data_IF_618889154250
#
_entry.id   IF_618889154250
#
_cell.length_a   1.000
_cell.length_b   1.000
_cell.length_c   1.000
_cell.angle_alpha   90.00
_cell.angle_beta   90.00
_cell.angle_gamma   90.00
#
_symmetry.space_group_name_H-M   'P 1'
#
loop_
_entity.id
_entity.type
_entity.pdbx_description
1 polymer ?
#
# COMPACT_ATOMS: atom_id res chain seq x y z
N UNK A 1 -44.60 -90.58 7.98
CA UNK A 1 -44.78 -90.30 6.84
C UNK A 1 -44.88 -89.12 6.60
N UNK A 2 -44.06 -89.30 5.46
CA UNK A 2 -43.53 -87.43 4.95
C UNK A 2 -44.83 -86.27 4.50
N UNK A 3 -44.77 -85.26 4.92
CA UNK A 3 -45.13 -84.14 4.02
C UNK A 3 -44.79 -82.98 4.00
N UNK A 4 -44.20 -82.77 2.83
CA UNK A 4 -43.32 -81.65 2.23
C UNK A 4 -44.33 -80.38 2.13
N UNK A 5 -43.54 -79.34 2.62
CA UNK A 5 -44.19 -77.93 1.83
C UNK A 5 -42.87 -77.15 1.49
N UNK A 6 -42.58 -76.65 0.64
CA UNK A 6 -41.78 -75.56 -0.66
C UNK A 6 -42.13 -73.74 -0.25
N UNK A 7 -41.17 -73.50 -0.05
CA UNK A 7 -40.95 -71.57 0.01
C UNK A 7 -39.43 -71.13 0.17
N UNK A 8 -39.10 -70.63 -0.98
CA UNK A 8 -38.46 -69.91 -2.23
C UNK A 8 -37.48 -68.62 -1.33
N UNK A 9 -36.14 -69.05 -2.23
CA UNK A 9 -35.52 -67.53 -2.59
C UNK A 9 -35.38 -66.29 -1.82
N UNK A 10 -34.64 -65.47 -1.23
CA UNK A 10 -33.92 -64.27 -1.46
C UNK A 10 -32.56 -64.29 -1.45
N UNK A 11 -32.24 -64.01 -2.19
CA UNK A 11 -30.81 -63.47 -2.11
C UNK A 11 -30.39 -61.53 -2.01
N UNK A 12 -29.80 -61.15 -1.10
CA UNK A 12 -29.91 -59.93 -0.79
C UNK A 12 -28.27 -59.29 -1.47
N UNK A 13 -27.74 -58.82 -2.15
CA UNK A 13 -26.93 -57.66 -2.24
C UNK A 13 -27.30 -56.64 -1.43
N UNK A 14 -26.14 -56.13 -0.47
CA UNK A 14 -26.22 -54.76 0.22
C UNK A 14 -25.39 -53.80 -0.50
N UNK A 15 -26.42 -53.15 -1.43
CA UNK A 15 -25.39 -52.20 -2.14
C UNK A 15 -25.09 -51.06 -1.08
N UNK A 16 -23.45 -50.44 -1.08
CA UNK A 16 -23.16 -49.46 0.20
C UNK A 16 -23.37 -48.46 -1.25
N UNK A 17 -23.64 -47.64 -0.97
CA UNK A 17 -23.54 -46.22 -1.54
C UNK A 17 -22.60 -45.15 -0.71
N UNK A 18 -21.55 -45.40 -1.18
CA UNK A 18 -20.87 -43.86 -0.26
C UNK A 18 -20.99 -42.48 -1.45
N UNK A 19 -21.66 -41.34 -0.39
CA UNK A 19 -21.77 -40.51 -0.92
C UNK A 19 -20.78 -39.96 -0.44
N UNK A 20 -19.50 -39.40 -1.62
CA UNK A 20 -18.73 -38.49 -1.43
C UNK A 20 -19.26 -36.82 -1.69
N UNK A 21 -19.50 -36.00 -0.33
CA UNK A 21 -20.07 -35.11 -0.37
C UNK A 21 -18.55 -34.21 -0.99
N UNK A 22 -18.27 -33.69 -1.79
CA UNK A 22 -17.48 -32.78 -2.12
C UNK A 22 -17.71 -31.32 -1.42
N UNK A 23 -16.46 -30.65 -0.40
CA UNK A 23 -16.98 -29.38 -0.32
C UNK A 23 -17.41 -28.71 -1.33
N UNK A 24 -18.36 -28.40 -1.22
CA UNK A 24 -18.86 -26.68 -2.40
C UNK A 24 -18.04 -25.98 -1.94
N UNK A 25 -16.94 -25.50 -3.07
CA UNK A 25 -15.97 -23.98 -2.30
C UNK A 25 -17.06 -22.90 -2.36
N UNK A 26 -17.05 -23.03 -1.11
CA UNK A 26 -17.50 -21.29 -0.71
C UNK A 26 -16.86 -20.09 -1.40
N UNK A 27 -17.09 -19.92 -2.88
CA UNK A 27 -16.05 -18.51 -3.28
C UNK A 27 -16.62 -17.29 -1.88
N UNK A 28 -16.33 -16.93 -0.99
CA UNK A 28 -16.56 -15.67 -0.12
C UNK A 28 -15.38 -15.29 -0.70
N UNK A 29 -15.14 -14.75 -1.84
CA UNK A 29 -13.39 -14.00 -2.45
C UNK A 29 -12.79 -13.49 -0.77
N UNK A 30 -11.90 -14.14 -0.07
CA UNK A 30 -10.89 -13.46 0.71
C UNK A 30 -10.63 -12.26 -0.19
N UNK A 31 -11.03 -10.88 0.14
CA UNK A 31 -10.54 -9.61 -0.23
C UNK A 31 -9.37 -9.27 0.92
N UNK A 32 -8.09 -9.64 0.42
CA UNK A 32 -6.48 -9.86 0.70
C UNK A 32 -6.43 -8.25 0.82
N UNK A 33 -6.96 -7.63 2.08
CA UNK A 33 -6.70 -6.45 2.75
C UNK A 33 -5.30 -6.18 2.38
N UNK A 34 -4.88 -5.28 1.66
CA UNK A 34 -3.48 -4.71 1.97
C UNK A 34 -2.93 -4.58 3.04
N UNK A 35 -1.86 -5.05 3.68
CA UNK A 35 -1.50 -5.55 5.09
C UNK A 35 -0.68 -3.81 5.14
N UNK A 36 -1.44 -2.60 5.03
CA UNK A 36 -0.65 -1.46 5.08
C UNK A 36 -1.14 -1.15 6.51
N UNK A 37 0.38 -1.10 7.22
CA UNK A 37 0.07 -0.88 8.75
C UNK A 37 0.31 0.75 8.49
N UNK A 38 -0.68 1.69 10.03
CA UNK A 38 0.16 3.01 10.53
C UNK A 38 1.23 3.07 10.88
N UNK A 39 2.11 3.74 10.62
CA UNK A 39 3.67 3.80 11.03
C UNK A 39 4.03 5.09 11.79
N UNK A 40 4.45 5.50 12.92
CA UNK A 40 5.46 6.34 13.38
C UNK A 40 6.20 6.85 12.36
N UNK A 41 6.64 8.23 12.40
CA UNK A 41 7.61 9.00 11.21
C UNK A 41 9.03 8.13 11.24
N UNK A 42 9.22 8.64 12.47
CA UNK A 42 10.78 7.32 12.22
C UNK A 42 10.72 6.28 12.15
N UNK A 43 9.74 5.79 11.48
CA UNK A 43 9.88 4.16 11.42
C UNK A 43 9.48 4.23 10.25
N UNK A 44 8.98 4.70 9.57
CA UNK A 44 8.54 4.63 7.87
C UNK A 44 9.74 5.71 7.03
N UNK A 45 10.31 6.66 7.85
CA UNK A 45 11.04 8.10 6.91
C UNK A 45 12.41 7.69 5.93
N UNK A 46 12.26 8.07 5.34
CA UNK A 46 13.44 7.70 3.85
C UNK A 46 14.70 8.46 4.37
N UNK A 47 15.32 9.48 4.64
CA UNK A 47 15.82 10.78 4.55
C UNK A 47 17.17 10.24 4.46
N UNK A 48 17.66 9.09 5.52
CA UNK A 48 18.88 8.69 6.01
C UNK A 48 19.40 8.13 4.75
N UNK A 49 20.97 8.49 4.65
CA UNK A 49 22.07 7.43 4.12
C UNK A 49 22.27 8.48 2.72
N UNK A 50 22.00 7.98 1.77
CA UNK A 50 22.70 8.59 0.21
C UNK A 50 21.18 8.95 -0.43
N UNK A 51 21.49 10.38 -0.90
CA UNK A 51 20.67 10.41 -2.33
C UNK A 51 20.44 9.40 -3.32
N UNK A 52 19.83 10.12 -4.60
CA UNK A 52 19.22 9.08 -5.80
C UNK A 52 18.30 7.82 -5.67
N UNK A 53 18.11 7.61 -4.50
CA UNK A 53 16.96 6.43 -4.80
C UNK A 53 15.83 6.40 -3.92
N UNK A 54 15.55 7.90 -3.76
CA UNK A 54 14.38 8.29 -2.82
C UNK A 54 13.00 7.88 -3.67
N UNK A 55 12.79 8.04 -4.51
CA UNK A 55 11.31 6.98 -5.38
C UNK A 55 11.28 5.52 -5.22
N UNK A 56 12.52 5.04 -5.40
CA UNK A 56 12.32 3.59 -5.20
C UNK A 56 12.00 3.20 -3.52
N UNK A 57 12.40 3.98 -2.34
CA UNK A 57 12.35 3.80 -1.13
C UNK A 57 10.96 4.62 -0.69
N UNK A 58 10.02 5.16 -1.47
CA UNK A 58 9.31 5.94 -1.28
C UNK A 58 7.71 4.97 -1.52
N UNK A 59 8.38 4.04 -2.75
CA UNK A 59 7.07 3.08 -3.60
C UNK A 59 7.37 2.32 -2.37
N UNK A 60 8.34 1.67 -2.35
CA UNK A 60 7.98 0.47 -1.19
C UNK A 60 6.93 0.53 0.17
N UNK A 61 7.06 1.56 0.71
CA UNK A 61 6.00 2.48 1.91
C UNK A 61 4.98 2.47 1.41
N UNK A 62 4.67 3.46 0.07
CA UNK A 62 3.34 3.81 -0.25
C UNK A 62 2.66 3.19 -1.51
N UNK A 63 3.34 2.45 -2.35
CA UNK A 63 2.76 1.78 -3.79
C UNK A 63 3.06 -0.05 -3.58
N UNK A 64 3.74 -0.14 -3.43
CA UNK A 64 4.43 -1.55 -3.16
C UNK A 64 3.21 -2.39 -2.64
N UNK A 65 2.90 -1.84 -1.35
CA UNK A 65 1.75 -2.36 -0.46
C UNK A 65 0.13 -2.84 -1.03
N UNK A 66 0.05 -2.20 -2.12
CA UNK A 66 -1.33 -1.90 -3.02
C UNK A 66 -0.58 -3.13 -4.15
N UNK A 67 0.57 -3.52 -4.85
CA UNK A 67 0.71 -4.41 -5.80
C UNK A 67 -0.34 -5.49 -6.24
N UNK A 68 -0.99 -5.57 -6.37
CA UNK A 68 -1.88 -6.70 -7.10
C UNK A 68 -3.52 -6.32 -6.45
N UNK A 69 -3.72 -5.29 -5.57
CA UNK A 69 -4.13 -4.50 -4.99
C UNK A 69 -5.33 -4.22 -5.89
N UNK A 70 -7.09 -4.27 -5.95
CA UNK A 70 -7.74 -3.38 -6.37
C UNK A 70 -8.15 -2.30 -5.49
N UNK A 71 -7.76 -1.10 -5.62
CA UNK A 71 -7.42 0.45 -5.06
C UNK A 71 -8.99 0.53 -5.15
N UNK A 72 -9.75 0.08 -5.43
CA UNK A 72 -11.82 0.64 -5.38
C UNK A 72 -12.09 -0.31 -4.14
N UNK A 73 -11.29 -1.47 -3.59
CA UNK A 73 -11.64 -2.47 -2.79
C UNK A 73 -11.00 -1.84 -1.44
N UNK A 74 -10.02 -1.05 -1.06
CA UNK A 74 -9.34 -0.65 -0.48
C UNK A 74 -9.95 0.27 1.02
N UNK A 75 -9.69 -0.23 1.89
CA UNK A 75 -10.97 0.31 3.24
C UNK A 75 -10.33 1.61 3.48
N UNK A 76 -11.43 2.29 4.29
CA UNK A 76 -11.39 3.57 4.65
C UNK A 76 -10.21 3.61 5.69
N UNK A 77 -10.15 2.73 6.71
CA UNK A 77 -9.04 3.16 7.57
C UNK A 77 -7.33 2.98 6.87
N UNK A 78 -7.39 2.00 5.95
CA UNK A 78 -5.96 2.32 4.91
C UNK A 78 -6.03 3.66 4.45
N UNK A 79 -6.99 4.37 3.88
CA UNK A 79 -6.57 5.57 3.20
C UNK A 79 -6.71 6.78 4.24
N UNK A 80 -7.07 6.82 5.18
CA UNK A 80 -6.85 7.72 6.86
C UNK A 80 -5.31 7.56 6.61
N UNK A 81 -4.59 6.32 7.18
CA UNK A 81 -3.64 5.72 7.52
C UNK A 81 -2.66 6.54 6.73
N UNK A 82 -2.65 6.59 5.54
CA UNK A 82 -1.95 6.98 4.23
C UNK A 82 -1.87 8.80 4.76
N UNK A 83 -2.66 9.27 5.00
CA UNK A 83 -3.41 10.90 5.37
C UNK A 83 -2.49 10.90 5.77
N UNK A 84 -2.58 10.47 7.19
CA UNK A 84 -1.55 10.42 8.75
C UNK A 84 -0.26 10.62 8.34
N UNK A 85 0.24 9.52 7.98
CA UNK A 85 1.62 9.12 6.99
C UNK A 85 2.34 10.34 6.18
N UNK A 86 1.30 10.36 5.47
CA UNK A 86 1.80 11.89 4.69
C UNK A 86 1.65 13.01 5.41
N UNK A 87 1.07 13.31 6.29
CA UNK A 87 0.95 14.46 7.33
C UNK A 87 2.00 14.87 8.17
N UNK A 88 2.22 13.36 8.83
CA UNK A 88 3.96 13.36 9.34
C UNK A 88 4.54 13.41 9.07
N UNK A 89 4.94 13.20 7.64
CA UNK A 89 5.93 13.59 7.02
C UNK A 89 5.99 15.23 6.21
N UNK A 90 4.79 15.62 6.02
CA UNK A 90 4.91 17.19 5.51
C UNK A 90 5.18 17.99 7.14
N UNK A 91 4.84 17.60 8.44
CA UNK A 91 5.04 18.17 9.75
C UNK A 91 6.92 17.89 9.90
N UNK A 92 7.32 17.12 9.39
CA UNK A 92 8.82 17.10 9.84
C UNK A 92 9.87 17.91 8.88
N UNK A 93 8.65 18.48 7.60
CA UNK A 93 9.02 19.35 6.80
C UNK A 93 9.65 20.75 7.39
N UNK A 94 8.84 20.74 8.05
CA UNK A 94 8.28 22.44 8.57
C UNK A 94 9.02 22.14 9.95
N UNK A 95 8.69 21.64 10.88
CA UNK A 95 9.18 21.74 12.43
C UNK A 95 9.90 20.84 12.57
N UNK A 96 11.06 20.16 11.47
CA UNK A 96 11.93 19.73 12.20
C UNK A 96 13.28 19.90 10.85
N UNK A 97 12.99 19.90 9.82
CA UNK A 97 13.73 19.70 8.71
C UNK A 97 14.30 21.28 8.65
N UNK A 98 13.40 22.37 8.51
CA UNK A 98 13.34 23.56 8.50
C UNK A 98 14.49 24.17 9.53
N UNK A 99 14.22 23.98 10.87
CA UNK A 99 14.98 24.49 11.76
C UNK A 99 16.83 23.76 12.07
N UNK A 100 16.39 22.56 11.09
CA UNK A 100 17.60 21.97 11.51
C UNK A 100 18.82 22.54 10.50
N UNK A 101 17.61 22.37 8.90
CA UNK A 101 18.57 23.56 8.10
C UNK A 101 19.50 24.79 8.13
N UNK A 102 18.31 25.38 8.97
CA UNK A 102 18.64 26.86 9.35
C UNK A 102 19.71 26.93 10.39
N UNK A 103 20.07 25.84 11.37
CA UNK A 103 21.34 25.45 12.47
C UNK A 103 22.40 25.15 11.80
N UNK A 104 22.45 24.40 10.38
CA UNK A 104 23.40 23.75 10.13
C UNK A 104 24.41 24.42 9.12
N UNK A 105 25.61 24.63 8.26
CA UNK A 105 26.43 24.46 7.39
C UNK A 105 26.83 23.61 6.52
N UNK A 106 27.80 23.98 5.99
CA UNK A 106 28.46 23.27 5.06
C UNK A 106 28.02 22.05 4.38
N UNK A 107 28.60 21.07 4.76
CA UNK A 107 28.16 19.51 4.30
C UNK A 107 27.08 19.40 5.20
N UNK A 108 26.81 19.70 6.29
CA UNK A 108 25.77 19.15 6.83
C UNK A 108 24.70 19.54 6.19
N UNK A 109 24.56 20.86 6.51
CA UNK A 109 23.22 21.56 5.51
C UNK A 109 23.11 21.12 4.67
N UNK A 110 23.78 20.17 3.81
CA UNK A 110 23.94 19.76 2.12
C UNK A 110 23.20 18.80 2.48
N UNK A 111 23.71 17.71 3.32
CA UNK A 111 23.05 16.40 3.65
C UNK A 111 21.55 16.34 4.35
N UNK A 112 21.45 17.17 5.29
CA UNK A 112 19.65 17.87 5.43
C UNK A 112 18.86 18.04 4.61
N UNK A 113 19.74 18.97 3.75
CA UNK A 113 19.05 19.25 2.29
C UNK A 113 18.71 18.01 1.52
N UNK A 114 19.30 17.15 1.78
CA UNK A 114 19.25 15.66 0.71
C UNK A 114 18.48 15.12 1.24
N UNK A 115 18.12 14.92 2.88
CA UNK A 115 17.68 14.55 3.34
C UNK A 115 15.84 14.88 3.74
N UNK A 116 15.87 16.56 3.15
CA UNK A 116 14.37 16.68 3.05
C UNK A 116 13.52 16.36 1.87
N UNK A 117 14.56 16.61 0.78
CA UNK A 117 14.52 16.45 -0.68
C UNK A 117 13.35 14.77 -0.80
N UNK A 118 14.11 14.24 0.04
CA UNK A 118 13.75 12.42 0.63
C UNK A 118 12.33 12.61 1.12
N UNK A 119 12.16 13.42 2.02
CA UNK A 119 11.13 13.12 2.63
C UNK A 119 10.32 13.82 1.41
N UNK A 120 10.42 14.90 0.97
CA UNK A 120 9.09 15.72 0.07
C UNK A 120 9.09 14.26 -0.87
N UNK A 121 9.74 13.73 -1.49
CA UNK A 121 9.04 12.17 -2.19
C UNK A 121 8.55 11.52 -2.09
N UNK A 122 9.04 10.92 -0.77
CA UNK A 122 8.72 10.34 0.25
C UNK A 122 6.81 11.00 0.57
N UNK A 123 6.52 12.06 1.23
CA UNK A 123 5.26 12.89 1.22
C UNK A 123 4.23 12.90 0.06
N UNK A 124 4.98 12.85 -1.26
CA UNK A 124 4.17 12.96 -2.71
C UNK A 124 3.94 12.20 -3.05
N UNK A 125 4.25 10.88 -2.78
CA UNK A 125 4.10 9.38 -2.84
C UNK A 125 3.09 9.00 -2.58
N UNK A 126 3.23 9.25 -0.93
CA UNK A 126 1.59 9.05 -0.40
C UNK A 126 0.35 9.93 -0.62
N UNK A 127 0.89 11.16 -1.04
CA UNK A 127 -0.39 11.74 -1.62
C UNK A 127 -1.26 11.47 -2.65
N UNK A 128 0.07 10.83 -3.99
CA UNK A 128 -0.47 10.44 -4.95
C UNK A 128 -1.29 9.47 -5.10
N UNK A 129 -0.47 8.18 -3.90
CA UNK A 129 -1.12 6.96 -3.51
C UNK A 129 -2.55 7.07 -2.86
N UNK A 130 -2.93 8.16 -2.32
CA UNK A 130 -4.23 8.59 -1.51
C UNK A 130 -4.67 9.06 -2.57
N UNK A 131 -4.75 10.10 -3.38
CA UNK A 131 -5.30 10.23 -4.67
C UNK A 131 -5.80 9.44 -5.61
N UNK A 132 -4.79 7.97 -5.59
CA UNK A 132 -5.31 6.95 -6.30
C UNK A 132 -6.36 5.99 -6.17
N UNK A 133 -6.38 5.43 -4.72
CA UNK A 133 -7.20 5.52 -4.11
C UNK A 133 -8.49 5.97 -4.08
N UNK A 134 -8.57 7.32 -4.07
CA UNK A 134 -10.01 7.85 -3.89
C UNK A 134 -10.38 7.96 -5.16
N UNK A 135 -9.40 7.85 -6.63
CA UNK A 135 -9.62 8.07 -8.04
C UNK A 135 -10.60 7.06 -8.13
N UNK A 136 -9.79 5.65 -7.75
CA UNK A 136 -10.41 4.49 -7.93
C UNK A 136 -11.64 4.13 -7.45
N UNK A 137 -11.95 4.36 -6.38
CA UNK A 137 -13.57 4.21 -5.27
C UNK A 137 -14.63 4.90 -6.25
N UNK A 138 -14.37 6.39 -6.77
CA UNK A 138 -15.26 7.30 -7.07
C UNK A 138 -15.48 6.83 -8.43
N UNK A 139 -14.52 6.32 -9.63
CA UNK A 139 -14.85 5.04 -10.73
C UNK A 139 -15.32 4.18 -10.33
N UNK A 140 -15.34 3.54 -9.52
CA UNK A 140 -15.98 2.10 -8.79
C UNK A 140 -17.54 2.60 -8.46
N UNK A 141 -17.82 3.89 -7.84
CA UNK A 141 -19.28 4.35 -8.00
C UNK A 141 -20.11 5.51 -8.74
N UNK A 142 -19.45 5.06 -10.01
CA UNK A 142 -19.70 6.26 -10.51
C UNK A 142 -19.78 8.03 -10.75
N UNK A 143 -18.99 8.12 -9.78
CA UNK A 143 -19.02 9.71 -9.39
C UNK A 143 -17.92 10.55 -10.53
N UNK A 144 -17.97 11.84 -9.86
CA UNK A 144 -16.82 12.46 -10.73
C UNK A 144 -15.45 12.65 -10.67
N UNK A 145 -14.91 12.66 -11.06
CA UNK A 145 -13.30 12.25 -11.13
C UNK A 145 -12.55 13.48 -11.38
N UNK A 146 -13.20 14.44 -12.25
CA UNK A 146 -12.25 15.15 -12.88
C UNK A 146 -11.37 16.15 -12.08
N UNK A 147 -11.75 16.94 -10.64
CA UNK A 147 -11.07 17.30 -10.11
C UNK A 147 -9.61 16.38 -8.62
N UNK A 148 -10.41 14.87 -8.99
CA UNK A 148 -9.18 13.99 -8.73
C UNK A 148 -8.27 13.56 -9.39
N UNK A 149 -8.33 13.45 -10.79
CA UNK A 149 -7.50 13.09 -11.66
C UNK A 149 -6.76 14.85 -11.60
N UNK A 150 -7.15 15.74 -11.58
CA UNK A 150 -6.51 17.17 -12.39
C UNK A 150 -5.17 17.13 -11.18
N UNK A 151 -6.06 17.03 -9.82
CA UNK A 151 -4.89 16.95 -8.12
C UNK A 151 -3.75 16.14 -8.30
N UNK A 152 -4.07 14.38 -8.80
CA UNK A 152 -3.35 13.97 -9.19
C UNK A 152 -1.86 14.46 -10.58
N UNK A 153 -2.36 14.79 -11.27
CA UNK A 153 -1.36 15.22 -12.65
C UNK A 153 -0.38 16.61 -11.71
N UNK A 154 -0.93 17.79 -10.96
CA UNK A 154 -0.73 18.24 -10.28
C UNK A 154 0.60 17.48 -9.38
N UNK A 155 0.31 16.83 -8.10
CA UNK A 155 1.16 16.70 -7.14
C UNK A 155 2.14 15.45 -8.09
N UNK A 156 1.68 14.67 -8.92
CA UNK A 156 2.75 13.84 -9.94
C UNK A 156 3.80 14.84 -10.34
N UNK A 157 3.11 15.96 -10.56
CA UNK A 157 4.59 16.48 -10.90
C UNK A 157 5.59 17.26 -10.30
N UNK A 158 4.72 17.73 -9.09
CA UNK A 158 5.93 18.06 -7.99
C UNK A 158 6.87 16.80 -7.53
N UNK A 159 5.76 15.73 -7.57
CA UNK A 159 6.72 14.63 -7.06
C UNK A 159 8.02 14.46 -7.94
N UNK A 160 8.18 14.04 -9.44
CA UNK A 160 8.69 13.88 -10.46
C UNK A 160 9.77 15.33 -10.10
N UNK A 161 9.28 16.38 -10.10
CA UNK A 161 10.35 17.53 -9.57
C UNK A 161 11.51 16.93 -8.40
N UNK A 162 11.21 16.37 -7.72
CA UNK A 162 12.02 16.36 -6.48
C UNK A 162 12.73 14.98 -6.94
N UNK A 163 12.00 13.95 -7.38
CA UNK A 163 12.63 12.38 -7.90
C UNK A 163 13.92 13.42 -8.51
N UNK A 164 13.69 14.14 -9.58
CA UNK A 164 14.91 14.68 -10.35
C UNK A 164 15.74 15.15 -9.61
N UNK A 165 16.23 16.01 -8.97
CA UNK A 165 16.43 16.43 -8.02
C UNK A 165 17.25 15.42 -6.54
N UNK A 166 16.39 14.54 -5.98
CA UNK A 166 17.29 13.35 -5.72
C UNK A 166 18.50 12.69 -6.48
N UNK A 167 17.96 12.20 -7.59
CA UNK A 167 18.51 11.78 -8.44
C UNK A 167 19.72 13.00 -9.17
N UNK A 168 19.76 13.80 -9.10
CA UNK A 168 20.89 14.60 -9.33
C UNK A 168 21.94 15.39 -7.99
N UNK A 169 21.31 14.53 -6.94
CA UNK A 169 22.11 14.83 -5.88
C UNK A 169 22.65 13.16 -5.62
N UNK A 170 22.54 12.47 -6.63
CA UNK A 170 22.80 10.96 -6.09
C UNK A 170 24.26 10.54 -6.22
N UNK A 171 24.31 9.90 -4.95
CA UNK A 171 26.34 9.75 -4.16
C UNK A 171 26.46 10.72 -3.05
N UNK A 172 25.43 11.40 -3.18
CA UNK A 172 25.88 12.63 -1.62
C UNK A 172 25.07 11.95 -0.77
N UNK A 173 25.22 12.42 0.56
CA UNK A 173 25.24 12.30 2.01
C UNK A 173 23.63 12.89 2.16
N UNK A 174 23.12 11.95 2.72
CA UNK A 174 21.78 12.66 3.08
C UNK A 174 21.24 12.24 4.75
N UNK A 175 20.70 13.23 5.36
CA UNK A 175 20.52 13.05 6.64
C UNK A 175 18.98 13.50 7.32
N UNK A 176 17.82 12.37 8.03
CA UNK A 176 17.02 12.53 8.42
C UNK A 176 17.17 13.49 9.67
N UNK A 177 15.94 13.73 10.12
CA UNK A 177 15.56 14.37 11.15
C UNK A 177 14.74 13.66 12.63
N UNK A 178 14.51 12.40 12.73
CA UNK A 178 14.04 11.66 13.37
C UNK A 178 14.73 10.27 13.61
#
# INVERSE_FOLDING_TARGET
MVRIAFASLILLPAIASLVAAAPVPSSTGLVRRAAFQLLDYADFQISNGTAGDAQAQANAVFVDPFANVDLSTVDDQTAADIETMRQAAESAETDQFDPAISAASGSAATALQNGKIKNKVLKLTAEVQGLNIKLAKAQAAGSSTSDISSKITAETKKLNTNIATDQKNAGQASQGVA
#
